data_IF_187287379750
#
_entry.id   IF_187287379750
#
_cell.length_a   1.000
_cell.length_b   1.000
_cell.length_c   1.000
_cell.angle_alpha   90.00
_cell.angle_beta   90.00
_cell.angle_gamma   90.00
#
_symmetry.space_group_name_H-M   'P 1'
#
loop_
_entity.id
_entity.type
_entity.pdbx_description
1 polymer ?
#
# COMPACT_ATOMS: atom_id res chain seq x y z
N UNK A 1 -11.24 4.42 23.49
CA UNK A 1 -11.08 4.08 22.20
C UNK A 1 -12.07 5.11 21.84
N UNK A 2 -11.49 6.38 21.03
CA UNK A 2 -12.36 7.57 20.08
C UNK A 2 -12.84 7.22 18.93
N UNK A 3 -14.06 7.67 18.87
CA UNK A 3 -14.10 7.93 17.56
C UNK A 3 -12.93 7.83 16.41
N UNK A 4 -12.14 8.91 16.30
CA UNK A 4 -11.06 8.96 15.77
C UNK A 4 -9.82 7.50 15.81
N UNK A 5 -9.57 7.16 16.87
CA UNK A 5 -9.10 5.79 16.52
C UNK A 5 -9.52 4.97 16.23
N UNK A 6 -10.66 5.21 16.15
CA UNK A 6 -11.82 3.83 14.91
C UNK A 6 -11.34 4.06 13.85
N UNK A 7 -11.45 5.80 13.40
CA UNK A 7 -11.46 6.18 11.83
C UNK A 7 -10.03 5.62 11.88
N UNK A 8 -9.15 6.19 12.47
CA UNK A 8 -7.59 5.70 12.21
C UNK A 8 -7.20 3.99 11.51
N UNK A 9 -7.69 3.28 12.57
CA UNK A 9 -8.13 1.80 12.06
C UNK A 9 -8.94 1.69 10.85
N UNK A 10 -9.73 2.07 10.42
CA UNK A 10 -10.49 1.80 9.33
C UNK A 10 -9.64 1.81 8.38
N UNK A 11 -9.31 3.17 7.99
CA UNK A 11 -8.07 3.88 7.20
C UNK A 11 -7.54 2.75 6.85
N UNK A 12 -6.05 2.19 8.32
CA UNK A 12 -5.04 2.05 8.04
C UNK A 12 -5.54 0.44 7.43
N UNK A 13 -6.67 -0.12 7.49
CA UNK A 13 -7.11 -1.36 6.78
C UNK A 13 -7.75 -1.19 5.35
N UNK A 14 -8.00 0.08 4.95
CA UNK A 14 -8.55 0.48 3.59
C UNK A 14 -6.89 0.67 2.58
N UNK A 15 -5.60 1.27 3.69
CA UNK A 15 -4.72 1.76 3.14
C UNK A 15 -3.99 -0.30 2.54
N UNK A 16 -4.23 -1.18 3.66
CA UNK A 16 -3.61 -2.22 3.82
C UNK A 16 -4.18 -2.87 2.36
N UNK A 17 -5.63 -3.03 2.11
CA UNK A 17 -6.20 -3.37 0.80
C UNK A 17 -6.24 -2.69 -0.13
N UNK A 18 -5.82 -1.51 -0.44
CA UNK A 18 -5.04 -0.92 -1.53
C UNK A 18 -3.81 -1.60 -1.96
N UNK A 19 -2.87 -1.09 -1.14
CA UNK A 19 -1.51 -1.55 -0.81
C UNK A 19 -1.22 -3.82 -1.87
N UNK A 20 -2.45 -4.34 -1.04
CA UNK A 20 -2.30 -5.78 -1.37
C UNK A 20 -2.83 -5.92 -3.35
N UNK A 21 -3.74 -4.86 -3.26
CA UNK A 21 -4.13 -4.51 -4.58
C UNK A 21 -2.88 -4.75 -5.52
N UNK A 22 -2.79 -3.46 -5.53
CA UNK A 22 -1.44 -3.04 -5.91
C UNK A 22 -0.15 -4.02 -6.64
N UNK A 23 -0.05 -4.71 -5.22
CA UNK A 23 1.04 -6.08 -4.95
C UNK A 23 -0.21 -6.99 -6.05
N UNK A 24 -0.76 -7.58 -6.02
CA UNK A 24 -1.29 -8.37 -7.14
C UNK A 24 -1.12 -8.24 -8.62
N UNK A 25 -1.38 -6.88 -8.68
CA UNK A 25 -1.13 -6.52 -10.10
C UNK A 25 -0.11 -6.20 -10.64
N UNK A 26 1.03 -6.16 -9.64
CA UNK A 26 2.46 -6.29 -10.11
C UNK A 26 2.60 -7.56 -10.37
N UNK A 27 2.43 -8.31 -9.42
CA UNK A 27 2.63 -10.02 -9.74
C UNK A 27 2.02 -10.45 -10.88
N UNK A 28 1.04 -10.31 -11.33
CA UNK A 28 0.34 -10.68 -12.44
C UNK A 28 1.09 -9.83 -13.83
N UNK A 29 1.17 -8.70 -13.47
CA UNK A 29 1.97 -8.13 -14.89
C UNK A 29 3.68 -8.53 -15.26
N UNK A 30 4.01 -8.75 -13.48
CA UNK A 30 5.49 -9.11 -13.90
C UNK A 30 5.14 -11.18 -14.32
N UNK A 31 4.31 -11.58 -14.10
CA UNK A 31 3.77 -13.01 -14.71
C UNK A 31 4.08 -13.24 -16.12
N UNK A 32 2.97 -12.07 -16.69
CA UNK A 32 2.47 -12.87 -18.27
C UNK A 32 3.93 -11.55 -18.96
N UNK A 33 4.76 -10.89 -18.32
CA UNK A 33 6.34 -11.05 -18.85
C UNK A 33 7.48 -11.72 -18.57
N UNK A 34 7.49 -13.00 -17.99
CA UNK A 34 7.96 -13.96 -18.22
C UNK A 34 7.28 -14.78 -18.72
N UNK A 35 5.88 -15.06 -19.19
CA UNK A 35 5.55 -15.67 -20.24
C UNK A 35 5.56 -15.31 -21.46
N UNK A 36 5.53 -13.74 -21.60
CA UNK A 36 6.34 -13.21 -22.73
C UNK A 36 7.70 -13.53 -23.25
N UNK A 37 8.75 -13.65 -22.04
CA UNK A 37 10.19 -14.21 -22.65
C UNK A 37 9.72 -15.74 -22.83
N UNK A 38 9.24 -16.63 -21.92
CA UNK A 38 9.34 -17.68 -22.45
C UNK A 38 8.66 -17.90 -23.84
N UNK A 39 7.97 -17.44 -24.59
CA UNK A 39 7.12 -17.54 -25.81
C UNK A 39 8.33 -17.10 -26.73
N UNK A 40 9.23 -15.65 -26.29
CA UNK A 40 9.92 -15.20 -27.21
C UNK A 40 11.19 -16.16 -27.65
N UNK A 41 11.48 -17.48 -26.14
CA UNK A 41 12.39 -18.54 -25.95
C UNK A 41 11.96 -19.25 -27.17
N UNK A 42 10.55 -19.65 -26.84
CA UNK A 42 10.16 -20.74 -27.59
C UNK A 42 10.38 -20.60 -29.16
N UNK A 43 9.92 -19.44 -29.72
CA UNK A 43 10.00 -19.33 -31.07
C UNK A 43 11.11 -19.78 -31.89
N UNK A 44 12.96 -18.98 -30.57
CA UNK A 44 14.44 -18.87 -31.13
C UNK A 44 14.58 -20.69 -31.15
N UNK A 45 14.10 -21.50 -30.25
CA UNK A 45 14.07 -22.89 -30.14
C UNK A 45 13.49 -23.54 -31.17
N UNK A 46 12.21 -23.26 -31.28
CA UNK A 46 11.74 -23.72 -33.19
C UNK A 46 12.22 -23.84 -34.27
N UNK A 47 12.71 -22.26 -34.27
CA UNK A 47 13.25 -21.70 -35.28
C UNK A 47 14.71 -22.66 -35.83
N UNK A 48 15.68 -22.80 -34.45
CA UNK A 48 16.72 -24.04 -34.60
C UNK A 48 16.04 -24.73 -35.10
N UNK A 49 15.37 -25.32 -34.83
CA UNK A 49 14.54 -27.27 -35.25
C UNK A 49 14.23 -27.32 -36.51
N UNK A 50 13.50 -26.41 -37.19
CA UNK A 50 12.85 -26.19 -38.34
C UNK A 50 14.11 -26.19 -39.45
N UNK A 51 15.56 -25.21 -39.06
CA UNK A 51 16.23 -25.45 -39.28
C UNK A 51 17.14 -26.79 -39.94
N UNK A 52 17.21 -27.68 -38.94
CA UNK A 52 17.31 -29.07 -38.96
C UNK A 52 16.68 -30.20 -39.81
N UNK A 53 15.80 -30.20 -39.98
CA UNK A 53 14.60 -30.62 -40.42
C UNK A 53 13.42 -29.85 -41.58
N UNK A 54 13.33 -30.47 -42.92
CA UNK A 54 12.26 -30.48 -44.13
C UNK A 54 11.46 -30.04 -43.61
N UNK A 55 10.65 -31.27 -43.12
CA UNK A 55 9.30 -31.70 -42.25
C UNK A 55 9.14 -30.52 -40.98
N UNK A 56 10.12 -30.19 -40.14
CA UNK A 56 9.99 -29.09 -39.48
C UNK A 56 10.07 -27.76 -39.71
N UNK A 57 10.93 -27.28 -41.08
CA UNK A 57 10.40 -26.31 -42.07
C UNK A 57 9.41 -25.52 -42.37
N UNK A 58 8.53 -26.71 -42.96
CA UNK A 58 7.19 -26.49 -43.31
C UNK A 58 6.34 -26.35 -42.38
N UNK A 59 6.15 -26.24 -41.19
CA UNK A 59 5.34 -26.12 -39.67
C UNK A 59 5.43 -24.85 -39.41
N UNK A 60 6.58 -24.39 -39.17
CA UNK A 60 7.30 -23.59 -38.30
C UNK A 60 6.69 -21.88 -39.10
N UNK A 61 6.07 -21.58 -40.08
CA UNK A 61 5.33 -20.32 -40.45
C UNK A 61 3.93 -20.37 -39.88
N UNK A 62 3.28 -21.31 -39.84
CA UNK A 62 2.32 -21.89 -38.80
C UNK A 62 2.11 -21.30 -37.31
N UNK A 63 3.19 -22.17 -36.93
CA UNK A 63 3.91 -21.76 -35.38
C UNK A 63 4.12 -20.58 -34.93
N UNK A 64 5.31 -19.93 -35.98
CA UNK A 64 5.32 -18.30 -35.53
C UNK A 64 4.12 -17.38 -35.94
N UNK A 65 3.13 -17.75 -36.81
CA UNK A 65 2.29 -16.65 -36.65
C UNK A 65 1.40 -16.86 -35.59
N UNK A 66 1.03 -18.13 -35.06
CA UNK A 66 0.31 -18.11 -34.02
C UNK A 66 1.07 -17.61 -32.82
N UNK A 67 2.54 -17.30 -32.30
CA UNK A 67 3.24 -17.29 -31.49
C UNK A 67 3.39 -15.73 -31.80
N UNK A 68 3.43 -15.34 -32.72
CA UNK A 68 3.26 -13.50 -33.02
C UNK A 68 1.78 -12.91 -32.41
N UNK A 69 0.80 -13.51 -32.75
CA UNK A 69 -0.78 -13.28 -32.01
C UNK A 69 -0.90 -13.52 -30.80
N UNK A 70 -0.27 -14.65 -30.35
CA UNK A 70 -0.28 -14.72 -28.76
C UNK A 70 0.99 -13.59 -28.13
N UNK A 71 1.76 -13.39 -28.94
CA UNK A 71 2.68 -12.25 -28.23
C UNK A 71 2.37 -10.99 -28.36
N UNK A 72 1.29 -10.42 -29.17
CA UNK A 72 0.41 -9.15 -29.27
C UNK A 72 -0.62 -8.79 -28.48
N UNK A 73 -1.28 -9.96 -28.20
CA UNK A 73 -2.38 -10.48 -26.72
C UNK A 73 -1.57 -10.57 -25.70
N UNK A 74 -0.42 -10.75 -24.93
CA UNK A 74 0.39 -10.60 -24.13
C UNK A 74 0.74 -9.45 -24.07
N UNK A 75 1.39 -8.31 -25.21
CA UNK A 75 1.24 -7.00 -24.79
C UNK A 75 0.84 -6.65 -24.84
N UNK A 76 -0.35 -6.34 -25.40
CA UNK A 76 -2.17 -5.68 -25.31
C UNK A 76 -2.14 -5.58 -23.54
N UNK A 77 -2.00 -7.04 -22.89
CA UNK A 77 -2.54 -7.30 -21.59
C UNK A 77 -1.54 -6.81 -20.77
N UNK A 78 -0.11 -6.33 -21.06
CA UNK A 78 0.86 -6.11 -19.68
C UNK A 78 0.75 -4.54 -20.09
N UNK A 79 0.35 -3.93 -21.17
CA UNK A 79 0.21 -2.76 -21.35
C UNK A 79 -1.43 -1.96 -20.62
N UNK A 80 -2.28 -2.89 -20.64
CA UNK A 80 -3.31 -2.30 -19.92
C UNK A 80 -2.81 -2.65 -18.22
N UNK A 81 -2.48 -3.64 -17.87
CA UNK A 81 -2.10 -3.91 -16.48
C UNK A 81 -1.57 -2.80 -16.10
N UNK A 82 -0.42 -2.22 -16.93
CA UNK A 82 0.79 -1.33 -16.82
C UNK A 82 -0.53 0.21 -16.01
N UNK A 83 -1.40 0.69 -17.22
CA UNK A 83 -2.40 1.56 -17.13
C UNK A 83 -2.72 1.20 -15.20
N UNK A 84 -3.36 0.46 -15.01
CA UNK A 84 -4.30 0.10 -13.94
C UNK A 84 -3.12 0.25 -12.40
N UNK A 85 -2.20 -0.49 -12.65
CA UNK A 85 -1.20 -0.25 -11.91
C UNK A 85 -0.56 0.87 -11.37
N UNK A 86 -0.43 1.88 -12.55
CA UNK A 86 -0.49 3.30 -12.21
C UNK A 86 -1.81 3.67 -11.25
N UNK A 87 -2.81 3.56 -11.82
CA UNK A 87 -4.42 4.12 -10.95
C UNK A 87 -4.43 3.27 -9.75
N UNK A 88 -3.96 2.20 -9.39
CA UNK A 88 -3.71 1.71 -8.04
C UNK A 88 -2.50 2.38 -7.30
N UNK A 89 -1.18 2.56 -7.46
CA UNK A 89 -0.19 3.70 -6.77
C UNK A 89 -0.79 4.69 -6.91
N UNK A 90 -1.76 5.39 -7.16
CA UNK A 90 -2.74 6.77 -7.12
C UNK A 90 -3.30 6.08 -5.95
N UNK A 91 -4.37 5.61 -5.86
CA UNK A 91 -5.18 5.01 -4.84
C UNK A 91 -4.52 4.76 -3.73
N UNK A 92 -3.45 4.24 -3.83
CA UNK A 92 -2.48 4.03 -2.39
C UNK A 92 -1.55 4.89 -1.54
N UNK A 93 -1.72 6.08 -2.68
CA UNK A 93 -0.95 7.25 -2.24
C UNK A 93 -2.18 7.97 -1.37
N UNK A 94 -3.00 8.00 -2.42
CA UNK A 94 -4.70 8.83 -1.87
C UNK A 94 -5.28 8.53 -0.16
N UNK A 95 -5.57 7.14 -0.33
CA UNK A 95 -5.27 6.67 1.11
C UNK A 95 -3.86 6.44 2.24
N UNK A 96 -3.19 6.69 1.92
CA UNK A 96 -2.43 6.96 2.70
C UNK A 96 -2.15 8.23 3.24
N UNK A 97 -2.44 9.21 2.22
CA UNK A 97 -2.49 10.79 2.71
C UNK A 97 -3.91 11.02 3.81
N UNK A 98 -5.08 10.08 3.45
CA UNK A 98 -6.10 10.04 4.55
C UNK A 98 -5.69 9.90 5.67
N UNK A 99 -5.33 8.60 5.69
CA UNK A 99 -4.66 7.95 6.84
C UNK A 99 -3.86 8.81 7.55
N UNK A 100 -2.35 9.92 7.48
CA UNK A 100 -2.26 10.80 8.00
C UNK A 100 -2.56 11.93 8.11
N UNK A 101 -4.27 11.92 7.90
CA UNK A 101 -4.73 13.63 8.46
C UNK A 101 -5.46 12.82 9.69
N UNK A 102 -5.89 11.97 9.91
CA UNK A 102 -6.29 11.17 11.01
C UNK A 102 -5.52 10.99 12.13
N UNK A 103 -4.22 10.42 11.67
CA UNK A 103 -3.11 10.33 12.55
C UNK A 103 -2.76 11.39 13.26
N UNK A 104 -2.32 12.57 12.34
CA UNK A 104 -2.08 13.63 13.03
C UNK A 104 -3.61 14.58 13.90
N UNK A 105 -4.64 14.64 13.48
CA UNK A 105 -5.51 14.44 14.49
C UNK A 105 -5.90 14.35 15.75
N UNK A 106 -5.56 12.59 15.68
CA UNK A 106 -5.16 11.88 16.75
C UNK A 106 -4.18 12.30 17.99
N UNK A 107 -2.83 13.03 16.85
CA UNK A 107 -1.90 13.04 18.06
C UNK A 107 -2.09 14.20 18.60
N UNK A 108 -3.17 15.35 17.62
CA UNK A 108 -3.25 16.64 18.31
C UNK A 108 -4.70 16.51 19.86
N UNK A 109 -5.09 16.01 19.11
CA UNK A 109 -6.56 15.33 20.37
C UNK A 109 -5.53 14.87 21.82
N UNK A 110 -4.64 13.88 21.78
CA UNK A 110 -3.52 13.66 23.14
C UNK A 110 -2.91 14.37 23.15
N UNK A 111 -2.07 15.50 22.44
CA UNK A 111 -1.74 16.22 23.12
C UNK A 111 -2.37 17.24 23.89
N UNK A 112 -4.19 17.59 22.96
CA UNK A 112 -4.73 18.53 24.46
C UNK A 112 -4.92 17.82 25.55
N UNK A 113 -5.81 16.84 25.34
CA UNK A 113 -6.15 16.04 26.65
C UNK A 113 -4.44 16.08 27.53
N UNK A 114 -3.55 15.66 27.46
CA UNK A 114 -2.66 15.46 28.00
C UNK A 114 -1.77 16.88 29.14
N UNK A 115 -1.97 18.31 27.98
CA UNK A 115 -2.07 18.74 28.25
C UNK A 115 -3.03 19.47 29.50
N UNK A 116 -4.52 19.93 29.45
CA UNK A 116 -5.79 20.08 29.79
C UNK A 116 -5.28 19.16 31.50
N UNK A 117 -5.09 17.74 31.37
CA UNK A 117 -4.41 17.22 32.31
C UNK A 117 -3.52 17.35 33.02
N UNK A 118 -2.71 17.85 32.96
CA UNK A 118 -1.05 18.62 33.34
C UNK A 118 -1.59 19.62 34.05
N UNK A 119 -2.27 20.32 33.29
CA UNK A 119 -3.05 22.11 33.96
C UNK A 119 -3.90 21.81 34.75
N UNK A 120 -4.76 20.82 35.00
CA UNK A 120 -5.61 20.35 36.44
C UNK A 120 -5.18 19.64 37.89
N UNK A 121 -4.21 19.12 37.26
CA UNK A 121 -3.19 18.53 38.30
C UNK A 121 -2.29 19.60 38.68
N UNK A 122 -1.63 20.57 38.35
CA UNK A 122 -1.32 21.57 38.76
C UNK A 122 -1.92 22.24 39.54
N UNK A 123 -2.94 22.89 39.18
CA UNK A 123 -4.05 23.42 39.77
C UNK A 123 -4.36 22.87 41.46
N UNK A 124 -4.64 21.47 41.48
CA UNK A 124 -5.09 20.25 42.22
C UNK A 124 -3.63 20.12 43.35
N UNK A 125 -2.55 20.40 42.90
CA UNK A 125 -1.70 20.68 43.75
C UNK A 125 -1.16 22.11 44.67
N UNK A 126 -1.72 22.89 43.54
CA UNK A 126 -1.22 24.61 44.24
C UNK A 126 -2.24 24.55 45.17
N UNK A 127 -3.51 24.22 45.25
CA UNK A 127 -4.60 24.14 45.82
C UNK A 127 -4.39 23.46 47.08
N UNK A 128 -3.55 22.19 46.77
CA UNK A 128 -3.11 21.29 48.44
C UNK A 128 -2.09 22.17 48.87
N UNK A 129 -1.27 22.94 48.21
CA UNK A 129 -0.13 23.39 48.99
C UNK A 129 -0.54 24.72 49.87
N UNK A 130 -1.50 25.37 49.26
CA UNK A 130 -2.27 26.33 50.00
C UNK A 130 -3.49 25.67 51.88
N UNK A 131 -3.82 25.04 51.25
CA UNK A 131 -4.40 24.38 52.20
C UNK A 131 -2.91 23.53 53.23
N UNK A 132 -2.57 23.71 53.06
CA UNK A 132 -1.09 22.81 53.75
C UNK A 132 -0.97 23.65 54.86
N UNK A 133 -0.53 25.07 53.87
CA UNK A 133 0.29 26.07 54.90
C UNK A 133 -0.83 26.85 55.69
N UNK A 134 -2.37 27.18 54.85
CA UNK A 134 -3.12 27.78 55.97
C UNK A 134 -2.66 26.53 57.09
N UNK A 135 -3.25 25.18 57.26
CA UNK A 135 -3.21 24.65 58.48
C UNK A 135 -2.11 24.42 59.64
N UNK A 136 -0.94 24.86 58.82
CA UNK A 136 0.21 24.56 59.52
C UNK A 136 0.48 26.11 60.38
N UNK A 137 0.06 27.18 59.83
CA UNK A 137 -0.52 28.22 60.09
C UNK A 137 -1.00 28.45 61.68
N UNK A 138 -2.28 27.98 61.53
CA UNK A 138 -3.20 27.76 62.26
C UNK A 138 -3.40 27.09 63.52
N UNK A 139 -1.93 26.26 63.26
CA UNK A 139 -1.94 24.96 64.27
C UNK A 139 -0.62 25.28 65.75
N UNK A 140 -0.28 26.73 64.76
CA UNK A 140 1.20 27.20 66.41
C UNK A 140 0.81 28.40 66.79
N UNK A 141 0.07 28.79 67.53
CA UNK A 141 -0.29 29.48 68.86
C UNK A 141 -0.77 28.31 69.31
#
# INVERSE_FOLDING_TARGET
MTALDSMVRVHRWVLDEKQRKLADLQAFRDKLTDDLNALDRDIETEREAAGQSDEAGSVFPAFVAAALDRRKKLCETIANLGTETEAAREDVAEAFSELKKYELALKNQEQQETTNRGRRERMNLDELGVSIYRRTRAGGD
#
